data_IF_467510942071
#
_entry.id   IF_467510942071
#
_cell.length_a   1.000
_cell.length_b   1.000
_cell.length_c   1.000
_cell.angle_alpha   90.00
_cell.angle_beta   90.00
_cell.angle_gamma   90.00
#
_symmetry.space_group_name_H-M   'P 1'
#
loop_
_entity.id
_entity.type
_entity.pdbx_description
1 polymer ?
#
# COMPACT_ATOMS: atom_id res chain seq x y z
N UNK A 1 -54.00 -11.87 -55.24
CA UNK A 1 -54.60 -12.04 -56.59
C UNK A 1 -56.42 -11.93 -56.29
N UNK A 2 -57.33 -11.18 -56.70
CA UNK A 2 -58.86 -11.92 -56.72
C UNK A 2 -58.60 -13.35 -57.42
N UNK A 3 -59.67 -14.04 -57.49
CA UNK A 3 -59.64 -15.05 -58.17
C UNK A 3 -60.66 -14.17 -59.04
N UNK A 4 -60.88 -14.42 -60.83
CA UNK A 4 -61.60 -13.76 -61.37
C UNK A 4 -63.43 -14.39 -61.27
N UNK A 5 -64.08 -13.41 -61.41
CA UNK A 5 -65.86 -14.54 -61.49
C UNK A 5 -65.92 -14.91 -63.11
N UNK A 6 -67.03 -15.83 -62.73
CA UNK A 6 -66.96 -16.51 -64.21
C UNK A 6 -68.46 -15.91 -64.84
N UNK A 7 -68.26 -16.02 -65.98
CA UNK A 7 -69.84 -14.94 -66.51
C UNK A 7 -70.81 -15.82 -66.33
N UNK A 8 -71.87 -15.50 -65.86
CA UNK A 8 -73.24 -15.86 -66.19
C UNK A 8 -73.76 -16.78 -67.34
N UNK A 9 -74.46 -17.98 -67.20
CA UNK A 9 -74.82 -18.43 -68.64
C UNK A 9 -75.85 -17.61 -68.87
N UNK A 10 -76.38 -17.23 -70.19
CA UNK A 10 -77.77 -16.79 -70.87
C UNK A 10 -78.90 -17.55 -70.55
N UNK A 11 -80.34 -17.25 -70.80
CA UNK A 11 -81.48 -17.73 -71.15
C UNK A 11 -81.44 -19.30 -71.84
N UNK A 12 -81.29 -20.44 -71.52
CA UNK A 12 -80.92 -21.72 -72.23
C UNK A 12 -82.10 -21.50 -72.94
N UNK A 13 -82.33 -22.13 -74.39
CA UNK A 13 -83.18 -22.45 -75.50
C UNK A 13 -84.18 -23.65 -75.02
N UNK A 14 -85.12 -23.32 -75.40
CA UNK A 14 -86.35 -24.42 -74.90
C UNK A 14 -86.97 -24.93 -76.02
N UNK A 15 -87.39 -26.14 -76.20
CA UNK A 15 -88.48 -26.64 -77.16
C UNK A 15 -89.69 -26.02 -76.97
N UNK A 16 -90.52 -24.89 -76.11
CA UNK A 16 -91.53 -24.22 -76.34
C UNK A 16 -90.99 -23.07 -76.95
N UNK A 17 -89.85 -22.89 -77.22
CA UNK A 17 -89.62 -21.31 -77.86
C UNK A 17 -90.07 -21.25 -79.28
N UNK A 18 -90.32 -20.59 -79.87
CA UNK A 18 -90.82 -20.71 -81.53
C UNK A 18 -89.54 -20.25 -82.28
N UNK A 19 -89.10 -20.99 -83.34
CA UNK A 19 -87.97 -21.52 -84.25
C UNK A 19 -86.92 -20.14 -84.31
N UNK A 20 -86.96 -19.31 -84.37
CA UNK A 20 -86.01 -17.97 -84.24
C UNK A 20 -85.85 -17.84 -83.20
N UNK A 21 -86.27 -17.37 -82.22
CA UNK A 21 -86.23 -17.65 -80.78
C UNK A 21 -85.46 -18.46 -80.06
N UNK A 22 -85.48 -19.57 -80.47
CA UNK A 22 -84.65 -20.89 -80.29
C UNK A 22 -83.23 -21.24 -80.97
N UNK A 23 -82.62 -20.61 -82.48
CA UNK A 23 -82.19 -20.06 -82.92
C UNK A 23 -80.95 -19.45 -82.27
N UNK A 24 -81.57 -18.19 -82.00
CA UNK A 24 -80.79 -17.16 -81.31
C UNK A 24 -80.27 -17.20 -79.54
N UNK A 25 -81.30 -18.14 -78.71
CA UNK A 25 -80.52 -18.40 -77.44
C UNK A 25 -79.56 -19.46 -77.59
N UNK A 26 -79.78 -20.47 -79.05
CA UNK A 26 -79.07 -21.23 -78.57
C UNK A 26 -77.40 -21.07 -79.50
N UNK A 27 -77.33 -19.90 -80.43
CA UNK A 27 -76.48 -19.05 -80.90
C UNK A 27 -75.74 -18.47 -79.95
N UNK A 28 -76.39 -17.22 -78.36
CA UNK A 28 -76.36 -17.23 -77.52
C UNK A 28 -75.51 -17.92 -76.34
N UNK A 29 -76.24 -19.20 -76.38
CA UNK A 29 -75.36 -19.93 -75.44
C UNK A 29 -74.25 -20.74 -75.83
N UNK A 30 -73.52 -21.40 -77.25
CA UNK A 30 -72.81 -21.66 -77.57
C UNK A 30 -71.48 -20.09 -77.78
N UNK A 31 -71.77 -19.08 -77.87
CA UNK A 31 -70.85 -17.92 -77.97
C UNK A 31 -70.52 -17.89 -76.59
N UNK A 32 -71.81 -17.87 -75.51
CA UNK A 32 -71.29 -17.62 -73.46
C UNK A 32 -70.49 -19.42 -73.46
N UNK A 33 -70.61 -20.22 -73.97
CA UNK A 33 -69.50 -21.47 -73.57
C UNK A 33 -68.34 -21.15 -74.06
N UNK A 34 -67.82 -20.79 -75.47
CA UNK A 34 -66.62 -20.49 -75.33
C UNK A 34 -65.93 -19.25 -74.87
N UNK A 35 -67.06 -18.19 -74.05
CA UNK A 35 -66.24 -17.09 -73.42
C UNK A 35 -65.89 -18.09 -72.08
N UNK A 36 -66.98 -18.73 -71.50
CA UNK A 36 -66.93 -19.49 -70.11
C UNK A 36 -65.72 -20.55 -70.31
N UNK A 37 -65.26 -21.48 -71.06
CA UNK A 37 -64.26 -22.10 -71.44
C UNK A 37 -63.13 -21.44 -71.40
N UNK A 38 -62.81 -20.05 -72.10
CA UNK A 38 -61.63 -19.01 -72.20
C UNK A 38 -61.16 -18.69 -70.28
N UNK A 39 -62.20 -18.06 -69.78
CA UNK A 39 -62.31 -17.95 -68.29
C UNK A 39 -61.97 -19.09 -67.26
N UNK A 40 -62.20 -20.31 -67.50
CA UNK A 40 -61.86 -21.33 -66.96
C UNK A 40 -60.32 -21.50 -66.92
N UNK A 41 -59.62 -21.59 -68.45
CA UNK A 41 -58.87 -21.52 -68.53
C UNK A 41 -58.13 -20.27 -67.81
N UNK A 42 -57.92 -19.41 -67.60
CA UNK A 42 -57.50 -18.34 -67.03
C UNK A 42 -57.63 -18.67 -65.70
N UNK A 43 -58.79 -18.81 -64.89
CA UNK A 43 -59.04 -19.19 -63.58
C UNK A 43 -58.03 -20.07 -63.26
N UNK A 44 -57.81 -21.08 -63.86
CA UNK A 44 -56.54 -22.38 -63.90
C UNK A 44 -55.54 -21.50 -63.43
N UNK A 45 -55.29 -20.68 -64.63
CA UNK A 45 -53.48 -20.43 -64.32
C UNK A 45 -53.54 -19.52 -63.19
N UNK A 46 -54.81 -18.63 -62.99
CA UNK A 46 -54.57 -17.54 -61.84
C UNK A 46 -54.32 -19.11 -60.33
N UNK A 47 -55.04 -20.14 -60.57
CA UNK A 47 -55.31 -20.66 -59.12
C UNK A 47 -53.38 -21.33 -59.09
N UNK A 48 -52.85 -21.68 -59.93
CA UNK A 48 -51.64 -22.24 -60.43
C UNK A 48 -50.51 -21.26 -59.41
N UNK A 49 -50.79 -20.13 -60.01
CA UNK A 49 -49.80 -19.09 -59.95
C UNK A 49 -49.93 -18.51 -57.82
N UNK A 50 -51.36 -18.89 -57.87
CA UNK A 50 -51.51 -18.34 -56.21
C UNK A 50 -50.99 -20.06 -55.42
N UNK A 51 -51.25 -20.62 -55.71
CA UNK A 51 -50.50 -22.03 -55.38
C UNK A 51 -48.92 -22.16 -55.40
N UNK A 52 -48.34 -21.19 -56.69
CA UNK A 52 -46.89 -21.14 -56.51
C UNK A 52 -46.36 -20.19 -55.40
N UNK A 53 -47.40 -19.02 -54.99
CA UNK A 53 -46.98 -18.25 -54.38
C UNK A 53 -47.28 -18.34 -52.71
N UNK A 54 -48.27 -19.52 -52.59
CA UNK A 54 -48.74 -19.98 -51.52
C UNK A 54 -47.07 -21.08 -51.08
N UNK A 55 -46.52 -21.81 -51.87
CA UNK A 55 -45.61 -22.89 -51.69
C UNK A 55 -44.31 -22.11 -51.74
N UNK A 56 -44.25 -20.76 -51.65
CA UNK A 56 -43.27 -20.11 -51.82
C UNK A 56 -42.99 -19.30 -50.63
N UNK A 57 -43.99 -19.17 -49.77
CA UNK A 57 -44.82 -18.26 -48.54
C UNK A 57 -43.70 -18.04 -47.56
N UNK A 58 -42.79 -19.39 -47.37
CA UNK A 58 -41.73 -19.84 -46.32
C UNK A 58 -40.04 -18.64 -46.59
N UNK A 59 -40.18 -18.69 -48.16
CA UNK A 59 -39.14 -17.97 -48.47
C UNK A 59 -39.07 -16.77 -48.74
N UNK A 60 -40.15 -16.30 -47.81
CA UNK A 60 -40.41 -15.10 -47.56
C UNK A 60 -40.20 -14.58 -45.74
N UNK A 61 -40.25 -15.54 -45.42
CA UNK A 61 -38.91 -15.66 -44.03
C UNK A 61 -37.64 -15.34 -43.98
N UNK A 62 -37.04 -14.25 -43.17
CA UNK A 62 -36.32 -14.29 -43.19
C UNK A 62 -34.94 -15.75 -42.85
N UNK A 63 -33.86 -15.97 -43.10
CA UNK A 63 -33.09 -17.58 -43.05
C UNK A 63 -33.13 -17.62 -41.77
N UNK A 64 -32.80 -16.92 -41.19
CA UNK A 64 -32.81 -17.06 -39.27
C UNK A 64 -34.15 -17.30 -38.88
N UNK A 65 -35.20 -16.85 -39.26
CA UNK A 65 -36.85 -17.02 -38.71
C UNK A 65 -37.32 -18.35 -39.26
N UNK A 66 -37.37 -19.06 -40.42
CA UNK A 66 -37.59 -20.03 -40.61
C UNK A 66 -36.61 -21.01 -40.28
N UNK A 67 -34.90 -20.95 -39.73
CA UNK A 67 -34.44 -21.78 -39.02
C UNK A 67 -35.11 -21.74 -37.14
N UNK A 68 -36.00 -20.88 -37.37
CA UNK A 68 -36.38 -20.83 -35.74
C UNK A 68 -37.29 -21.87 -35.83
N UNK A 69 -38.57 -21.79 -36.89
CA UNK A 69 -39.75 -22.19 -37.21
C UNK A 69 -39.62 -24.00 -37.40
N UNK A 70 -38.54 -24.36 -38.53
CA UNK A 70 -38.30 -25.58 -38.74
C UNK A 70 -37.76 -26.52 -37.23
N UNK A 71 -37.35 -25.19 -36.31
CA UNK A 71 -36.30 -26.08 -35.32
C UNK A 71 -37.54 -26.36 -34.52
N UNK A 72 -38.86 -26.65 -34.87
CA UNK A 72 -40.04 -27.24 -34.17
C UNK A 72 -39.63 -27.05 -32.49
N UNK A 73 -39.50 -25.92 -32.34
CA UNK A 73 -39.49 -25.12 -30.82
C UNK A 73 -40.83 -24.55 -30.47
N UNK A 74 -41.52 -25.54 -29.08
CA UNK A 74 -42.50 -25.06 -28.57
C UNK A 74 -42.21 -23.77 -27.92
N UNK A 75 -42.69 -22.77 -28.23
CA UNK A 75 -42.89 -21.11 -26.81
C UNK A 75 -43.28 -22.06 -25.71
N UNK A 76 -42.31 -20.77 -24.60
CA UNK A 76 -42.88 -21.60 -23.18
C UNK A 76 -42.55 -20.19 -22.56
N UNK A 77 -43.09 -19.88 -21.61
CA UNK A 77 -42.61 -18.74 -20.60
C UNK A 77 -41.46 -19.11 -20.20
N UNK A 78 -40.20 -18.23 -20.10
CA UNK A 78 -38.85 -17.98 -19.43
C UNK A 78 -38.15 -18.84 -20.07
N UNK A 79 -38.01 -19.03 -22.00
CA UNK A 79 -37.62 -19.55 -23.27
C UNK A 79 -37.47 -18.75 -24.13
N UNK A 80 -35.74 -18.68 -24.16
CA UNK A 80 -35.60 -17.74 -25.13
C UNK A 80 -35.10 -18.52 -26.34
N UNK A 81 -35.42 -18.37 -27.50
CA UNK A 81 -34.72 -19.22 -28.85
C UNK A 81 -33.36 -18.37 -29.22
N UNK A 82 -32.51 -19.50 -29.09
CA UNK A 82 -30.97 -19.17 -30.07
C UNK A 82 -30.75 -20.13 -31.09
N UNK A 83 -30.13 -19.88 -31.91
CA UNK A 83 -29.12 -20.67 -32.97
C UNK A 83 -28.14 -21.61 -31.93
N UNK A 84 -28.01 -22.96 -31.71
CA UNK A 84 -27.06 -23.78 -31.23
C UNK A 84 -26.12 -24.19 -32.86
N UNK A 85 -26.97 -24.30 -34.00
CA UNK A 85 -26.37 -24.10 -35.64
C UNK A 85 -26.38 -22.91 -36.48
N UNK A 86 -25.92 -23.13 -37.53
CA UNK A 86 -26.44 -22.42 -38.57
C UNK A 86 -27.55 -23.03 -39.51
N UNK A 87 -28.02 -24.06 -38.84
CA UNK A 87 -29.77 -24.67 -39.25
C UNK A 87 -30.22 -24.92 -38.31
N UNK A 88 -29.95 -24.90 -37.07
CA UNK A 88 -30.67 -25.25 -35.79
C UNK A 88 -31.01 -24.02 -34.93
N UNK A 89 -32.07 -24.08 -34.03
CA UNK A 89 -32.21 -23.58 -33.03
C UNK A 89 -32.95 -24.16 -31.77
N UNK A 90 -32.29 -23.70 -30.75
CA UNK A 90 -32.75 -24.38 -29.38
C UNK A 90 -33.50 -23.22 -28.33
N UNK A 91 -34.20 -23.80 -27.33
CA UNK A 91 -34.86 -22.82 -26.58
C UNK A 91 -33.45 -22.86 -24.88
N UNK A 92 -33.33 -21.60 -24.78
CA UNK A 92 -32.34 -21.57 -23.55
C UNK A 92 -33.05 -21.33 -22.37
N UNK A 93 -33.22 -21.46 -21.26
CA UNK A 93 -34.05 -21.29 -19.52
C UNK A 93 -33.63 -19.95 -19.37
N UNK A 94 -34.34 -19.14 -19.11
CA UNK A 94 -33.92 -17.79 -18.42
C UNK A 94 -34.63 -18.05 -16.78
N UNK A 95 -34.04 -17.24 -16.10
CA UNK A 95 -34.49 -17.53 -14.35
C UNK A 95 -35.13 -16.00 -14.13
N UNK A 96 -35.94 -15.97 -13.49
CA UNK A 96 -36.35 -14.42 -13.13
C UNK A 96 -35.38 -13.83 -12.45
N UNK A 97 -34.36 -13.82 -12.35
CA UNK A 97 -33.05 -13.41 -11.58
C UNK A 97 -32.09 -12.66 -12.90
N UNK A 98 -32.38 -13.59 -13.96
CA UNK A 98 -31.52 -13.50 -14.95
C UNK A 98 -32.24 -12.35 -15.70
N UNK A 99 -33.86 -12.66 -15.78
CA UNK A 99 -34.18 -11.45 -16.70
C UNK A 99 -34.39 -10.26 -16.06
N UNK A 100 -34.37 -10.19 -14.51
CA UNK A 100 -34.15 -8.69 -14.37
C UNK A 100 -32.83 -8.29 -14.42
N UNK A 101 -31.71 -8.95 -14.35
CA UNK A 101 -30.45 -8.25 -15.26
C UNK A 101 -29.94 -8.03 -16.55
N UNK A 102 -31.30 -8.59 -17.49
CA UNK A 102 -31.21 -8.02 -19.18
C UNK A 102 -32.13 -6.88 -18.93
N UNK A 103 -33.01 -6.79 -18.17
CA UNK A 103 -34.16 -5.48 -18.27
C UNK A 103 -33.07 -4.48 -17.36
N UNK A 104 -31.67 -4.30 -17.47
CA UNK A 104 -31.18 -3.66 -16.45
C UNK A 104 -30.90 -2.47 -17.81
N UNK A 105 -31.36 -1.26 -18.25
CA UNK A 105 -30.77 -0.01 -18.60
C UNK A 105 -29.43 0.26 -18.91
N UNK A 106 -28.97 0.23 -17.56
CA UNK A 106 -27.38 0.56 -17.43
C UNK A 106 -26.98 0.01 -17.11
N UNK A 107 -24.74 0.02 -16.74
CA UNK A 107 -24.41 -0.67 -15.83
C UNK A 107 -24.68 -0.53 -14.24
N UNK A 108 -25.08 0.80 -14.00
CA UNK A 108 -25.60 1.07 -12.86
C UNK A 108 -26.80 0.15 -11.96
N UNK A 109 -27.94 0.06 -12.91
CA UNK A 109 -28.85 -0.35 -12.77
C UNK A 109 -28.43 -2.34 -12.70
N UNK A 110 -27.50 -2.38 -13.53
CA UNK A 110 -27.03 -4.07 -13.44
C UNK A 110 -26.39 -4.11 -12.13
N UNK A 111 -25.33 -3.09 -11.73
CA UNK A 111 -24.74 -3.69 -10.01
C UNK A 111 -26.09 -3.01 -8.98
N UNK A 112 -26.69 -3.34 -8.88
CA UNK A 112 -28.04 -2.83 -8.13
C UNK A 112 -28.72 -4.03 -8.12
N UNK A 113 -28.96 -4.96 -9.24
CA UNK A 113 -29.57 -5.98 -9.33
C UNK A 113 -28.75 -7.48 -8.51
N UNK A 114 -27.86 -6.70 -8.88
CA UNK A 114 -26.50 -8.09 -8.15
C UNK A 114 -25.88 -7.69 -6.80
N UNK A 115 -26.90 -6.64 -6.30
CA UNK A 115 -26.44 -6.01 -5.01
C UNK A 115 -25.64 -5.53 -4.47
N UNK A 116 -24.24 -5.32 -5.47
CA UNK A 116 -22.97 -4.85 -5.38
C UNK A 116 -22.70 -3.63 -4.77
N UNK A 117 -21.87 -3.33 -3.76
CA UNK A 117 -21.57 -2.29 -3.25
C UNK A 117 -20.61 -1.54 -3.76
N UNK A 118 -19.84 -0.26 -3.10
CA UNK A 118 -19.60 0.91 -3.95
C UNK A 118 -18.13 0.39 -4.39
N UNK A 119 -17.36 -0.73 -3.84
CA UNK A 119 -16.46 -1.24 -4.35
C UNK A 119 -16.64 -2.02 -5.86
N UNK A 120 -17.67 -1.59 -6.58
CA UNK A 120 -18.00 -2.21 -8.17
C UNK A 120 -17.98 -0.76 -9.46
N UNK A 121 -17.65 -0.01 -8.41
CA UNK A 121 -17.53 1.55 -9.40
C UNK A 121 -15.63 1.83 -9.31
N UNK A 122 -15.27 1.36 -8.05
CA UNK A 122 -13.66 1.44 -8.09
C UNK A 122 -13.21 1.23 -8.98
N UNK A 123 -11.72 2.24 -9.14
CA UNK A 123 -10.85 1.46 -9.92
C UNK A 123 -9.33 0.21 -9.65
N UNK A 124 -9.08 -0.51 -10.09
CA UNK A 124 -8.20 -1.71 -9.17
C UNK A 124 -7.39 -0.97 -8.36
N UNK A 125 -6.97 0.43 -8.77
CA UNK A 125 -5.94 1.34 -8.19
C UNK A 125 -6.27 2.16 -6.81
N UNK A 126 -7.51 2.24 -6.59
CA UNK A 126 -7.93 2.62 -5.41
C UNK A 126 -8.18 1.94 -4.20
N UNK A 127 -7.75 0.29 -4.50
CA UNK A 127 -7.74 -0.52 -3.21
C UNK A 127 -6.28 -0.87 -3.40
N UNK A 128 -5.11 -0.12 -3.46
CA UNK A 128 -3.89 0.41 -3.25
C UNK A 128 -3.63 0.31 -1.60
N UNK A 129 -3.86 -0.82 -0.70
CA UNK A 129 -3.46 -0.72 0.92
C UNK A 129 -2.08 -0.74 1.07
N UNK A 130 -1.24 -1.08 -0.19
CA UNK A 130 0.33 -1.41 -0.15
C UNK A 130 0.72 0.13 0.05
N UNK A 131 0.03 0.68 -1.33
CA UNK A 131 0.63 2.68 -1.13
C UNK A 131 0.24 3.21 -0.07
N UNK A 132 -1.21 2.85 0.33
CA UNK A 132 -1.27 3.19 1.23
C UNK A 132 -0.41 3.10 2.88
N UNK A 133 0.05 1.95 2.79
CA UNK A 133 0.81 1.95 4.02
C UNK A 133 2.05 2.25 3.83
N UNK A 134 2.05 2.35 2.35
CA UNK A 134 3.99 3.02 2.31
C UNK A 134 3.86 4.46 2.69
N UNK A 135 2.73 5.28 1.85
CA UNK A 135 2.35 6.71 2.45
C UNK A 135 2.07 6.50 4.10
N UNK A 136 1.83 6.07 4.72
CA UNK A 136 1.30 6.31 6.41
C UNK A 136 3.09 5.73 7.09
N UNK A 137 3.95 4.52 6.32
CA UNK A 137 5.23 4.53 7.20
C UNK A 137 6.14 6.09 6.73
N UNK A 138 6.26 6.82 5.35
CA UNK A 138 6.75 7.47 4.67
C UNK A 138 6.40 8.73 5.96
N UNK A 139 5.22 9.28 6.06
CA UNK A 139 4.44 10.11 7.17
C UNK A 139 5.29 10.01 8.38
N UNK A 140 4.78 8.70 8.91
CA UNK A 140 5.49 8.39 10.31
C UNK A 140 6.91 8.54 10.61
N UNK A 141 7.83 8.15 9.43
CA UNK A 141 9.52 8.57 9.52
C UNK A 141 9.64 9.71 8.97
N UNK A 142 8.94 10.37 8.77
CA UNK A 142 9.35 12.20 8.43
C UNK A 142 8.63 13.34 9.78
N UNK A 143 8.01 12.69 10.72
CA UNK A 143 7.43 13.07 11.63
C UNK A 143 8.41 12.32 12.72
N UNK A 144 9.16 12.73 13.07
CA UNK A 144 9.76 12.32 14.43
C UNK A 144 9.94 13.76 15.15
N UNK A 145 9.06 14.88 15.06
CA UNK A 145 8.67 15.84 15.77
C UNK A 145 7.02 15.66 16.40
N UNK A 146 6.88 15.76 17.57
CA UNK A 146 5.66 15.43 18.35
C UNK A 146 4.71 14.40 17.88
N UNK A 147 5.01 13.14 17.19
CA UNK A 147 3.99 12.25 17.19
C UNK A 147 4.52 11.24 18.20
N UNK A 148 5.50 11.07 19.12
CA UNK A 148 6.17 10.00 19.84
C UNK A 148 5.94 10.79 21.39
N UNK A 149 5.86 12.50 21.89
CA UNK A 149 5.81 13.19 22.83
C UNK A 149 6.88 13.11 22.85
N UNK A 150 8.29 12.58 21.72
CA UNK A 150 9.74 13.80 21.64
C UNK A 150 9.49 15.40 21.31
N UNK A 151 9.68 15.42 22.37
CA UNK A 151 10.39 17.07 22.09
C UNK A 151 11.00 17.56 21.14
N UNK A 152 11.22 18.67 20.04
CA UNK A 152 11.77 18.98 19.28
C UNK A 152 13.27 18.63 19.58
N UNK A 153 13.49 19.15 20.72
CA UNK A 153 15.19 18.51 20.81
C UNK A 153 15.54 17.55 21.41
N UNK A 154 14.61 16.01 21.62
CA UNK A 154 14.52 14.91 21.50
C UNK A 154 15.16 14.55 20.16
N UNK A 155 14.65 14.82 19.43
CA UNK A 155 14.35 14.93 17.59
C UNK A 155 15.64 15.06 17.22
N UNK A 156 16.33 15.79 17.22
CA UNK A 156 17.32 16.62 17.18
C UNK A 156 18.91 15.73 17.60
N UNK A 157 18.65 14.98 18.65
CA UNK A 157 19.86 13.65 19.21
C UNK A 157 19.17 12.81 18.36
N UNK A 158 17.91 12.09 18.08
CA UNK A 158 18.09 11.17 17.66
C UNK A 158 18.16 10.92 16.27
N UNK A 159 18.30 11.91 15.34
CA UNK A 159 18.52 12.37 13.92
C UNK A 159 19.54 12.08 13.61
N UNK A 160 21.04 12.19 14.93
CA UNK A 160 22.29 12.27 14.94
C UNK A 160 22.93 10.63 14.43
N UNK A 161 23.96 10.26 13.36
CA UNK A 161 24.30 8.97 12.94
C UNK A 161 25.12 8.58 13.70
N UNK A 162 25.92 8.78 14.67
CA UNK A 162 27.13 8.39 15.71
C UNK A 162 26.70 8.88 17.20
N UNK A 163 27.41 8.37 18.49
CA UNK A 163 27.72 9.12 19.60
C UNK A 163 28.06 10.69 19.63
N UNK A 164 29.33 10.89 18.13
CA UNK A 164 30.04 12.31 18.12
C UNK A 164 28.74 13.16 18.30
N UNK A 165 27.92 12.77 17.18
CA UNK A 165 27.42 13.58 16.87
C UNK A 165 26.49 13.85 17.82
N UNK A 166 25.56 13.00 18.37
CA UNK A 166 24.70 13.37 19.44
C UNK A 166 25.08 14.12 20.18
N UNK A 167 26.39 13.82 21.17
CA UNK A 167 27.17 14.88 22.20
C UNK A 167 27.24 15.82 21.46
N UNK A 168 27.84 16.49 20.41
CA UNK A 168 27.98 17.58 19.71
C UNK A 168 26.43 18.29 19.65
N UNK A 169 25.39 17.63 19.20
CA UNK A 169 23.89 18.07 19.76
C UNK A 169 23.38 18.27 20.61
N UNK A 170 23.97 18.11 21.97
CA UNK A 170 24.09 17.96 23.42
C UNK A 170 24.44 19.05 24.24
N UNK A 171 25.15 19.87 22.97
CA UNK A 171 26.36 20.04 23.43
C UNK A 171 27.22 20.13 25.05
N UNK A 172 27.27 18.34 24.32
CA UNK A 172 27.89 18.22 25.62
C UNK A 172 29.51 18.03 25.43
N UNK A 173 30.33 19.18 26.26
CA UNK A 173 32.23 19.41 26.46
C UNK A 173 32.65 18.92 24.89
N UNK A 174 32.72 19.55 24.10
CA UNK A 174 33.74 19.51 22.88
C UNK A 174 35.11 19.76 23.54
N UNK A 175 35.43 18.31 24.12
CA UNK A 175 37.17 18.90 24.31
C UNK A 175 37.74 17.81 25.73
N UNK A 176 36.79 17.93 26.85
CA UNK A 176 37.00 17.34 28.13
C UNK A 176 37.03 15.98 27.82
N UNK A 177 38.16 15.58 28.82
CA UNK A 177 38.31 14.28 28.87
C UNK A 177 38.63 13.59 30.48
N UNK A 178 37.97 13.32 31.04
CA UNK A 178 37.66 12.46 32.50
C UNK A 178 38.41 10.69 32.56
N UNK A 179 39.87 10.53 33.34
CA UNK A 179 39.97 9.21 33.31
C UNK A 179 39.87 9.24 34.61
N UNK A 180 39.27 7.62 35.21
CA UNK A 180 39.19 7.55 36.97
C UNK A 180 39.80 5.96 36.75
N UNK A 181 41.11 5.86 37.34
CA UNK A 181 41.78 4.93 37.66
C UNK A 181 42.60 4.50 38.89
N UNK A 182 43.16 3.35 39.28
CA UNK A 182 43.73 2.98 40.56
C UNK A 182 44.37 4.24 41.28
N UNK A 183 45.35 4.99 40.15
CA UNK A 183 46.35 6.26 40.58
C UNK A 183 45.02 7.29 40.64
N UNK A 184 44.21 7.32 40.75
CA UNK A 184 43.36 8.72 40.70
C UNK A 184 42.25 9.22 39.63
N UNK A 185 42.02 10.81 39.57
CA UNK A 185 41.37 11.46 38.57
C UNK A 185 42.01 12.20 37.85
N UNK A 186 41.47 12.31 36.59
CA UNK A 186 42.03 13.48 35.44
C UNK A 186 41.27 14.21 35.06
N UNK A 187 41.34 15.28 34.87
CA UNK A 187 40.59 15.98 33.73
C UNK A 187 41.15 16.80 32.81
N UNK A 188 41.38 16.14 31.67
CA UNK A 188 42.37 16.57 30.62
C UNK A 188 41.02 18.15 29.32
N UNK A 189 41.59 19.06 30.08
CA UNK A 189 41.14 20.20 29.27
C UNK A 189 41.98 20.93 27.79
N UNK A 190 41.47 20.52 26.92
CA UNK A 190 42.21 21.10 25.52
C UNK A 190 41.91 22.49 25.25
N UNK A 191 43.16 23.23 24.77
CA UNK A 191 43.47 24.75 25.09
C UNK A 191 44.21 24.89 24.02
N UNK A 192 43.56 25.40 22.50
CA UNK A 192 44.83 25.53 21.67
C UNK A 192 45.10 24.37 20.97
N UNK A 193 44.76 23.43 20.88
CA UNK A 193 45.39 22.18 20.90
C UNK A 193 46.53 22.02 21.41
N UNK A 194 46.43 21.86 22.61
CA UNK A 194 47.38 21.28 23.74
C UNK A 194 46.38 21.05 24.91
N UNK A 195 46.52 19.49 25.37
CA UNK A 195 45.46 18.87 26.22
C UNK A 195 46.65 19.57 27.63
N UNK A 196 45.88 20.02 28.51
CA UNK A 196 46.04 20.26 29.80
C UNK A 196 45.02 19.42 30.85
N UNK A 197 45.69 18.83 31.91
CA UNK A 197 45.71 17.67 33.02
C UNK A 197 45.21 18.40 34.03
N UNK A 198 44.50 18.90 34.85
CA UNK A 198 43.87 18.53 36.46
C UNK A 198 44.66 17.54 37.23
N UNK A 199 44.70 17.17 37.23
CA UNK A 199 44.93 15.47 38.53
C UNK A 199 45.09 15.62 39.46
N UNK A 200 43.96 14.69 40.26
CA UNK A 200 44.17 14.06 41.05
C UNK A 200 44.47 12.92 41.81
N UNK A 201 46.02 12.26 42.43
CA UNK A 201 46.11 11.08 42.73
C UNK A 201 46.40 10.97 44.63
N UNK A 202 46.03 9.66 44.73
CA UNK A 202 46.69 9.68 45.91
C UNK A 202 47.80 8.37 46.53
N UNK A 203 48.82 8.62 47.30
CA UNK A 203 50.17 8.23 47.09
C UNK A 203 49.69 6.28 47.67
N UNK A 204 50.60 5.44 48.34
CA UNK A 204 50.10 4.33 48.68
C UNK A 204 49.94 4.44 50.04
N UNK A 205 49.46 2.90 50.59
CA UNK A 205 49.04 2.93 52.13
C UNK A 205 49.30 3.88 53.20
N UNK A 206 48.46 4.04 54.02
CA UNK A 206 48.35 4.69 55.30
C UNK A 206 49.83 4.04 56.20
N UNK A 207 50.46 5.05 56.54
CA UNK A 207 52.34 4.22 57.19
C UNK A 207 52.23 5.88 57.50
N UNK A 208 52.40 5.04 59.31
CA UNK A 208 53.32 6.10 59.70
C UNK A 208 54.68 6.50 60.10
N UNK A 209 55.41 5.49 58.82
CA UNK A 209 56.91 5.44 59.07
C UNK A 209 57.33 6.78 57.97
N UNK A 210 58.33 7.57 58.79
CA UNK A 210 58.99 8.80 57.41
C UNK A 210 60.08 7.80 56.49
N UNK A 211 59.48 8.51 55.07
CA UNK A 211 60.38 7.95 54.13
C UNK A 211 59.70 8.73 52.66
N UNK A 212 60.48 8.32 51.70
CA UNK A 212 60.08 8.94 50.27
C UNK A 212 58.48 7.83 49.88
N UNK A 213 57.71 8.56 48.81
CA UNK A 213 56.91 7.76 48.42
C UNK A 213 56.78 8.49 47.25
N UNK A 214 56.44 7.71 46.07
CA UNK A 214 56.40 8.25 44.08
C UNK A 214 55.18 7.72 44.05
N UNK A 215 54.01 9.09 43.85
CA UNK A 215 52.79 9.09 43.20
C UNK A 215 52.89 9.01 42.15
N UNK A 216 52.36 8.14 41.14
CA UNK A 216 51.76 8.14 39.63
C UNK A 216 50.48 9.16 39.38
N UNK A 217 50.87 9.99 38.26
CA UNK A 217 49.99 10.45 38.07
C UNK A 217 48.62 9.59 37.36
N UNK A 218 47.46 9.79 37.30
CA UNK A 218 46.12 9.10 36.67
C UNK A 218 46.46 9.23 35.38
N UNK A 219 47.28 9.99 34.28
CA UNK A 219 47.60 10.16 32.86
C UNK A 219 48.49 10.88 33.14
N UNK A 220 49.53 10.18 32.02
CA UNK A 220 51.12 10.99 32.05
C UNK A 220 51.04 12.91 31.25
N UNK A 221 51.05 13.78 31.88
CA UNK A 221 51.39 14.88 31.13
C UNK A 221 52.60 15.02 30.21
N UNK A 222 52.01 15.55 28.94
CA UNK A 222 52.42 14.61 27.35
C UNK A 222 54.26 15.97 27.58
N UNK A 223 54.25 16.78 28.40
CA UNK A 223 55.10 18.24 28.50
C UNK A 223 56.05 18.17 29.49
N UNK A 224 54.84 18.57 30.84
CA UNK A 224 55.60 18.91 31.73
C UNK A 224 54.49 19.08 32.93
N UNK A 225 54.63 18.54 34.04
CA UNK A 225 53.98 18.91 35.76
C UNK A 225 53.98 20.44 35.57
N UNK A 226 53.21 21.68 35.68
CA UNK A 226 53.84 23.19 36.10
C UNK A 226 53.80 23.11 37.40
N UNK A 227 52.24 22.60 37.81
CA UNK A 227 52.54 22.88 39.26
C UNK A 227 52.07 21.07 40.29
N UNK A 228 52.46 21.16 40.95
CA UNK A 228 52.12 19.93 41.94
C UNK A 228 51.66 20.83 43.07
N UNK A 229 51.01 20.20 44.11
CA UNK A 229 50.49 20.10 45.70
C UNK A 229 50.40 19.35 46.17
N UNK A 230 50.95 18.67 47.67
CA UNK A 230 50.70 17.58 48.40
C UNK A 230 49.88 17.93 49.74
N UNK A 231 48.77 17.41 49.81
CA UNK A 231 48.29 17.48 51.20
C UNK A 231 47.76 16.40 51.62
N UNK A 232 48.00 16.04 53.42
CA UNK A 232 47.99 14.73 53.46
C UNK A 232 47.00 14.29 54.56
N UNK A 233 46.31 13.25 54.02
CA UNK A 233 45.33 12.48 54.25
C UNK A 233 45.70 11.70 55.73
N UNK A 234 44.66 11.96 56.90
CA UNK A 234 44.98 11.15 57.97
C UNK A 234 44.12 9.96 58.50
N UNK A 235 44.23 9.14 58.93
CA UNK A 235 44.06 8.08 58.93
C UNK A 235 42.47 7.85 60.23
N UNK A 236 42.88 9.23 61.01
CA UNK A 236 42.11 9.42 62.20
C UNK A 236 41.07 10.65 62.38
N UNK A 237 40.66 11.07 62.73
CA UNK A 237 39.49 12.37 63.12
C UNK A 237 40.82 13.42 64.17
N UNK A 238 41.99 13.32 64.29
CA UNK A 238 42.74 13.84 64.79
C UNK A 238 43.18 15.04 63.93
N UNK A 239 43.57 16.10 64.48
CA UNK A 239 44.76 17.47 63.36
C UNK A 239 45.72 16.79 63.15
N UNK A 240 46.51 17.14 61.95
CA UNK A 240 47.64 16.99 61.18
C UNK A 240 48.97 17.90 61.71
N UNK A 241 49.00 17.97 63.08
CA UNK A 241 49.53 19.17 63.65
C UNK A 241 51.51 18.78 63.53
N UNK A 242 51.55 17.43 63.52
CA UNK A 242 52.64 16.40 63.56
C UNK A 242 53.22 16.01 62.51
N UNK A 243 52.74 15.82 61.90
CA UNK A 243 53.24 15.07 60.05
C UNK A 243 52.81 15.81 58.79
N UNK A 244 53.63 15.74 58.11
CA UNK A 244 53.38 16.57 56.63
C UNK A 244 54.27 15.62 55.29
N UNK A 245 53.50 15.72 53.83
CA UNK A 245 54.03 15.42 52.84
C UNK A 245 54.58 16.90 52.09
N UNK A 246 55.98 16.53 52.13
CA UNK A 246 55.73 17.89 51.45
C UNK A 246 56.65 16.98 50.11
N UNK A 247 56.33 17.54 48.87
CA UNK A 247 57.18 17.61 47.27
C UNK A 247 58.60 17.39 47.42
N UNK A 248 59.00 16.83 46.84
CA UNK A 248 60.75 16.26 46.82
C UNK A 248 61.67 16.81 45.39
N UNK A 249 62.09 17.52 45.26
CA UNK A 249 62.68 18.68 44.06
C UNK A 249 60.97 18.91 42.81
N UNK A 250 61.62 18.62 41.74
CA UNK A 250 60.21 19.13 40.31
C UNK A 250 59.59 17.76 40.38
N UNK A 251 58.42 17.74 39.98
CA UNK A 251 57.30 17.01 39.69
C UNK A 251 57.44 16.59 38.01
N UNK A 252 57.43 15.26 37.56
CA UNK A 252 57.47 14.27 37.10
C UNK A 252 56.74 14.56 36.37
N UNK A 253 56.95 13.69 35.02
CA UNK A 253 55.86 13.65 33.70
C UNK A 253 54.75 12.55 34.05
N UNK A 254 55.19 11.28 34.60
CA UNK A 254 54.27 10.18 35.25
C UNK A 254 54.66 10.13 36.75
N UNK A 255 55.27 10.99 37.19
CA UNK A 255 54.89 10.76 38.93
C UNK A 255 55.38 12.04 39.55
N UNK A 256 54.97 12.45 40.54
CA UNK A 256 55.85 13.22 41.95
C UNK A 256 56.63 12.44 42.77
N UNK A 257 57.45 13.04 43.41
CA UNK A 257 58.21 11.89 44.48
C UNK A 257 57.53 13.23 45.92
N UNK A 258 57.45 12.81 46.92
CA UNK A 258 56.82 12.91 47.97
C UNK A 258 57.65 12.27 49.18
N UNK A 259 57.89 13.20 50.50
CA UNK A 259 58.39 12.65 51.70
C UNK A 259 57.69 12.73 52.65
N UNK A 260 57.37 12.12 53.26
CA UNK A 260 56.38 12.46 54.73
C UNK A 260 57.56 12.84 55.81
N UNK A 261 57.26 13.97 56.09
CA UNK A 261 58.79 14.47 57.47
C UNK A 261 57.96 14.56 58.66
N UNK A 262 58.48 14.24 59.47
CA UNK A 262 57.27 14.19 61.26
C UNK A 262 58.22 15.77 61.96
N UNK A 263 57.29 16.43 62.40
CA UNK A 263 57.52 17.52 63.28
C UNK A 263 57.24 17.14 64.60
N UNK A 264 58.49 17.88 65.39
CA UNK A 264 58.68 17.31 66.53
C UNK A 264 57.62 16.74 67.68
N UNK A 265 57.77 15.56 68.79
CA UNK A 265 57.05 15.38 69.68
C UNK A 265 56.07 14.47 69.98
N UNK A 266 54.78 14.99 68.73
CA UNK A 266 53.69 14.31 69.04
C UNK A 266 53.02 12.87 69.39
N UNK A 267 52.18 12.54 69.78
CA UNK A 267 51.52 11.46 69.73
C UNK A 267 51.70 10.29 68.26
N UNK A 268 52.46 9.79 67.95
CA UNK A 268 52.96 8.69 66.61
C UNK A 268 52.62 7.73 66.48
N UNK A 269 50.90 8.09 66.49
CA UNK A 269 50.21 6.97 66.54
C UNK A 269 49.40 6.84 65.16
N UNK A 270 48.87 7.69 64.65
CA UNK A 270 47.97 8.24 63.39
C UNK A 270 48.99 7.67 61.88
N UNK A 271 48.63 7.36 61.42
CA UNK A 271 48.79 6.82 60.09
C UNK A 271 48.27 7.73 59.10
N UNK A 272 48.96 7.79 58.07
CA UNK A 272 49.36 9.15 57.03
C UNK A 272 48.87 8.35 55.63
N UNK A 273 48.63 9.22 54.25
CA UNK A 273 49.14 9.16 53.33
C UNK A 273 48.69 10.54 52.31
N UNK A 274 49.66 10.27 51.43
CA UNK A 274 49.88 11.42 50.35
C UNK A 274 48.31 11.90 49.90
N UNK A 275 48.15 12.84 49.56
CA UNK A 275 46.77 13.40 48.64
C UNK A 275 47.67 14.46 47.49
N UNK A 276 48.14 13.84 46.67
CA UNK A 276 48.43 14.74 45.46
C UNK A 276 47.30 15.29 44.85
N UNK A 277 47.82 16.94 43.98
CA UNK A 277 47.20 17.06 43.04
C UNK A 277 48.36 18.03 41.93
N UNK A 278 47.56 18.06 40.78
CA UNK A 278 48.86 18.84 40.03
C UNK A 278 47.83 19.46 38.73
N UNK A 279 48.69 20.17 38.40
CA UNK A 279 48.62 20.59 36.94
C UNK A 279 49.76 20.86 35.89
N UNK A 280 48.89 20.52 34.76
CA UNK A 280 50.26 20.27 33.74
C UNK A 280 49.87 19.90 32.23
N UNK A 281 50.75 19.48 31.38
CA UNK A 281 50.34 18.87 29.81
C UNK A 281 51.33 18.48 29.31
#
# INVERSE_FOLDING_TARGET
MPLQDLTSPPTAPSRSDDPDLFIERADDFVAWFGTFVSEMQTLTAQLEATAALIAVAPAYADAALKTIADSGLTPAADKLPYFSTASAAALATLTSFGRSLIDDADASAARTTLELGSAATSNTSAFDAAGTASAAVSSHSSSTSGIHGISAFMATVLDDADEAAALATLGAQSGLTFTSNANGYAIGIPIGGTTYYLQFATGGALTTTEGTQTITWPVMFGTACLFADVGTNIGSAGNSADHAFQLVGTPGLSSATVYLQRYGGGDWTDSVRPLLWGFGH
#
